data_IF_626945559565
#
_entry.id   IF_626945559565
#
_cell.length_a   1.000
_cell.length_b   1.000
_cell.length_c   1.000
_cell.angle_alpha   90.00
_cell.angle_beta   90.00
_cell.angle_gamma   90.00
#
_symmetry.space_group_name_H-M   'P 1'
#
loop_
_entity.id
_entity.type
_entity.pdbx_description
1 polymer ?
#
# COMPACT_ATOMS: atom_id res chain seq x y z
N UNK A 1 7.32 -21.96 -11.36
CA UNK A 1 6.06 -21.37 -10.32
C UNK A 1 7.46 -20.98 -8.94
N UNK A 2 7.33 -20.15 -8.25
CA UNK A 2 8.19 -20.32 -7.04
C UNK A 2 7.23 -19.40 -6.21
N UNK A 3 7.59 -19.64 -4.60
CA UNK A 3 6.71 -19.03 -3.62
C UNK A 3 7.29 -17.57 -3.21
N UNK A 4 6.13 -17.07 -3.68
CA UNK A 4 6.79 -15.27 -3.29
C UNK A 4 5.73 -14.68 -1.94
N UNK A 5 4.57 -15.33 -1.43
CA UNK A 5 4.05 -14.86 -0.38
C UNK A 5 3.48 -16.47 0.11
N UNK A 6 4.17 -15.69 1.62
CA UNK A 6 3.29 -16.88 3.15
C UNK A 6 1.96 -16.27 2.49
N UNK A 7 0.84 -17.53 2.89
CA UNK A 7 -0.30 -17.66 3.26
C UNK A 7 -1.04 -16.60 4.49
N UNK A 8 0.10 -16.52 5.47
CA UNK A 8 -0.15 -15.31 6.63
C UNK A 8 -0.41 -13.80 5.36
N UNK A 9 0.98 -13.54 4.76
CA UNK A 9 0.83 -12.91 4.30
C UNK A 9 0.06 -11.77 3.09
N UNK A 10 -0.95 -13.33 2.53
CA UNK A 10 -1.60 -12.82 1.59
C UNK A 10 -2.77 -12.39 2.31
N UNK A 11 -3.14 -13.36 3.63
CA UNK A 11 -4.55 -13.10 4.50
C UNK A 11 -4.46 -11.92 4.70
N UNK A 12 -3.23 -11.30 5.52
CA UNK A 12 -3.03 -10.21 5.76
C UNK A 12 -3.60 -8.86 4.82
N UNK A 13 -2.85 -9.12 3.84
CA UNK A 13 -2.92 -8.05 3.00
C UNK A 13 -4.57 -7.80 2.17
N UNK A 14 -5.15 -8.99 2.07
CA UNK A 14 -6.42 -9.01 1.98
C UNK A 14 -7.54 -8.09 3.16
N UNK A 15 -7.27 -8.21 4.22
CA UNK A 15 -7.63 -7.97 5.05
C UNK A 15 -7.43 -6.76 5.66
N UNK A 16 -5.93 -5.54 5.09
CA UNK A 16 -5.53 -4.63 4.95
C UNK A 16 -6.25 -4.10 4.07
N UNK A 17 -6.84 -4.50 2.79
CA UNK A 17 -6.95 -4.15 1.75
C UNK A 17 -8.42 -2.99 1.72
N UNK A 18 -9.61 -4.41 2.53
CA UNK A 18 -10.83 -4.39 3.09
C UNK A 18 -10.64 -3.24 3.99
N UNK A 19 -10.00 -3.32 4.72
CA UNK A 19 -10.02 -2.11 6.25
C UNK A 19 -9.83 -0.40 5.74
N UNK A 20 -8.44 -0.82 5.23
CA UNK A 20 -8.21 0.59 4.25
C UNK A 20 -9.09 1.17 3.42
N UNK A 21 -9.97 0.39 2.21
CA UNK A 21 -11.05 0.59 1.50
C UNK A 21 -12.45 1.29 2.61
N UNK A 22 -12.42 0.11 3.31
CA UNK A 22 -13.73 0.22 4.50
C UNK A 22 -13.44 1.77 5.35
N UNK A 23 -12.32 1.99 6.08
CA UNK A 23 -11.97 3.32 6.80
C UNK A 23 -11.98 4.33 6.03
N UNK A 24 -11.67 4.51 4.82
CA UNK A 24 -11.31 5.73 4.13
C UNK A 24 -13.19 6.09 4.10
N UNK A 25 -13.43 5.29 3.24
CA UNK A 25 -14.86 5.47 2.75
C UNK A 25 -16.12 5.80 4.15
N UNK A 26 -15.63 5.54 5.32
CA UNK A 26 -16.31 5.68 6.56
C UNK A 26 -15.80 7.36 7.14
N UNK A 27 -14.20 7.14 7.43
CA UNK A 27 -14.02 8.49 7.64
C UNK A 27 -14.06 9.63 6.77
N UNK A 28 -13.82 9.43 5.44
CA UNK A 28 -14.75 10.41 4.73
C UNK A 28 -16.13 11.00 5.26
N UNK A 29 -17.29 10.09 5.06
CA UNK A 29 -18.62 10.33 5.63
C UNK A 29 -18.63 10.84 7.00
N UNK A 30 -17.67 10.44 7.78
CA UNK A 30 -17.86 11.30 9.23
C UNK A 30 -17.27 12.63 9.50
N UNK A 31 -16.58 13.29 7.93
CA UNK A 31 -16.25 14.91 7.45
C UNK A 31 -17.51 15.94 7.47
N UNK A 32 -18.29 16.66 8.77
CA UNK A 32 -19.44 17.37 8.39
C UNK A 32 -19.49 18.83 7.65
N UNK A 33 -17.97 19.20 7.58
CA UNK A 33 -17.27 20.29 6.93
C UNK A 33 -17.03 20.14 5.64
N UNK A 34 -18.56 21.10 4.77
CA UNK A 34 -18.36 21.12 3.31
C UNK A 34 -17.11 21.33 2.66
N UNK A 35 -16.08 22.19 3.31
CA UNK A 35 -15.22 22.46 2.78
C UNK A 35 -14.06 21.44 2.57
N UNK A 36 -13.75 20.62 3.62
CA UNK A 36 -12.78 19.42 4.17
C UNK A 36 -13.57 18.36 3.21
N UNK A 37 -14.75 17.96 2.67
CA UNK A 37 -15.18 16.61 2.56
C UNK A 37 -14.78 16.68 0.86
N UNK A 38 -14.11 15.47 0.30
CA UNK A 38 -13.69 15.10 -0.51
C UNK A 38 -14.30 15.10 -1.91
N UNK A 39 -15.24 14.32 -1.18
CA UNK A 39 -16.47 13.43 -2.46
C UNK A 39 -17.66 13.97 -2.02
N UNK A 40 -18.21 15.18 -1.64
CA UNK A 40 -19.22 15.87 -1.47
C UNK A 40 -20.16 15.73 0.07
N UNK A 41 -21.35 16.61 0.00
CA UNK A 41 -21.81 16.68 1.31
C UNK A 41 -23.09 14.89 0.90
N UNK A 42 -23.24 14.74 -0.28
CA UNK A 42 -23.84 13.68 -0.32
C UNK A 42 -23.51 12.51 -0.26
N UNK A 43 -22.13 11.79 0.22
CA UNK A 43 -21.76 10.92 0.62
C UNK A 43 -21.62 11.02 2.32
N UNK A 44 -21.61 11.73 2.80
CA UNK A 44 -21.95 11.88 4.19
C UNK A 44 -23.22 11.68 4.60
N UNK A 45 -24.31 12.00 4.00
CA UNK A 45 -25.88 12.27 3.50
C UNK A 45 -26.08 10.33 3.97
N UNK A 46 -25.48 9.42 2.70
CA UNK A 46 -26.03 8.74 2.47
C UNK A 46 -25.77 7.55 3.45
N UNK A 47 -23.88 7.82 4.22
CA UNK A 47 -23.62 7.00 5.46
C UNK A 47 -24.60 7.03 6.85
N UNK A 48 -24.79 8.26 6.87
CA UNK A 48 -25.41 8.94 8.36
C UNK A 48 -26.73 8.81 8.16
N UNK A 49 -27.49 8.28 6.81
CA UNK A 49 -28.53 8.07 6.29
C UNK A 49 -28.61 6.80 6.69
N UNK A 50 -27.90 5.70 6.65
CA UNK A 50 -27.87 4.32 6.99
C UNK A 50 -27.52 4.09 8.39
N UNK A 51 -26.73 4.29 8.75
CA UNK A 51 -26.27 4.21 10.71
C UNK A 51 -26.21 5.38 11.26
N UNK A 52 -27.07 6.21 11.26
CA UNK A 52 -27.46 7.46 11.90
C UNK A 52 -25.32 8.05 12.25
N UNK A 53 -25.28 8.87 12.55
CA UNK A 53 -24.02 9.76 12.94
C UNK A 53 -23.40 9.30 13.86
N UNK A 54 -24.01 8.78 15.06
CA UNK A 54 -23.55 7.77 16.07
C UNK A 54 -22.88 6.62 15.44
N UNK A 55 -23.64 5.57 15.06
CA UNK A 55 -23.90 4.82 14.72
C UNK A 55 -22.33 4.55 14.12
N UNK A 56 -22.19 5.59 12.73
CA UNK A 56 -20.94 5.43 11.41
C UNK A 56 -19.92 5.87 12.17
N UNK A 57 -19.52 6.19 13.51
CA UNK A 57 -18.40 6.78 14.10
C UNK A 57 -18.44 5.71 15.24
N UNK A 58 -19.52 5.04 15.74
CA UNK A 58 -18.89 3.63 16.31
C UNK A 58 -18.43 2.81 15.35
N UNK A 59 -19.38 2.39 14.10
CA UNK A 59 -18.93 1.13 12.82
C UNK A 59 -17.43 2.02 12.78
N UNK A 60 -16.60 2.89 12.20
CA UNK A 60 -15.19 3.47 12.17
C UNK A 60 -14.41 2.89 13.32
N UNK A 61 -14.87 3.55 14.21
CA UNK A 61 -14.20 3.21 15.95
C UNK A 61 -13.76 1.59 15.74
N UNK A 62 -15.11 1.12 15.76
CA UNK A 62 -14.48 -0.76 15.47
C UNK A 62 -14.04 -1.36 14.45
N UNK A 63 -13.87 -0.76 13.42
CA UNK A 63 -13.04 -1.27 12.45
C UNK A 63 -11.48 -0.87 12.18
N UNK A 64 -11.27 0.21 12.90
CA UNK A 64 -10.26 1.05 13.34
C UNK A 64 -9.31 -0.13 14.47
N UNK A 65 -10.20 0.03 15.30
CA UNK A 65 -9.81 -1.29 16.48
C UNK A 65 -9.36 -2.10 16.40
N UNK A 66 -10.39 -3.19 15.21
CA UNK A 66 -10.17 -4.57 14.92
C UNK A 66 -8.68 -4.78 13.91
N UNK A 67 -8.42 -3.54 12.76
CA UNK A 67 -7.00 -3.66 12.21
C UNK A 67 -6.02 -3.71 13.13
N UNK A 68 -6.12 -2.19 13.79
CA UNK A 68 -5.01 -2.31 15.37
C UNK A 68 -4.50 -3.40 15.55
N UNK A 69 -5.69 -4.37 16.12
CA UNK A 69 -5.84 -5.25 16.98
C UNK A 69 -4.88 -6.59 15.87
N UNK A 70 -5.33 -6.99 14.91
CA UNK A 70 -4.76 -7.80 14.13
C UNK A 70 -3.27 -6.93 13.44
N UNK A 71 -2.92 -5.95 13.50
CA UNK A 71 -1.52 -5.60 13.18
C UNK A 71 -0.74 -5.55 14.66
N UNK A 72 -1.30 -5.44 15.69
CA UNK A 72 -0.69 -5.95 16.80
C UNK A 72 -0.08 -7.11 16.85
N UNK A 73 -0.82 -7.87 16.83
CA UNK A 73 -1.02 -9.40 16.71
C UNK A 73 0.15 -9.76 15.44
N UNK A 74 0.20 -9.44 14.46
CA UNK A 74 0.94 -9.56 13.19
C UNK A 74 2.31 -9.36 13.42
N UNK A 75 2.29 -8.21 14.48
CA UNK A 75 4.08 -7.51 14.53
C UNK A 75 4.31 -8.74 15.87
N UNK A 76 3.53 -8.99 16.50
CA UNK A 76 4.05 -10.02 17.68
C UNK A 76 4.79 -11.20 17.37
N UNK A 77 3.34 -12.05 16.58
CA UNK A 77 3.76 -12.93 15.77
C UNK A 77 4.88 -13.61 14.97
N UNK A 78 4.95 -11.89 14.05
CA UNK A 78 5.18 -12.11 12.40
C UNK A 78 6.92 -11.34 12.68
N UNK A 79 7.26 -10.80 13.50
CA UNK A 79 8.26 -9.71 13.47
C UNK A 79 9.58 -10.33 13.68
N UNK A 80 9.77 -11.39 13.35
CA UNK A 80 11.49 -11.95 12.90
C UNK A 80 11.41 -12.34 11.57
N UNK A 81 9.81 -13.06 10.99
CA UNK A 81 10.05 -14.26 9.66
C UNK A 81 9.58 -13.04 8.31
N UNK A 82 8.34 -11.89 9.12
CA UNK A 82 7.24 -11.09 7.94
C UNK A 82 7.86 -10.00 8.26
N UNK A 83 7.78 -9.11 9.86
CA UNK A 83 7.73 -8.12 9.70
C UNK A 83 9.10 -7.21 9.28
N UNK A 84 10.12 -7.80 10.23
CA UNK A 84 11.48 -7.26 9.71
C UNK A 84 12.19 -7.56 8.10
N UNK A 85 12.10 -8.67 7.57
CA UNK A 85 12.74 -8.70 6.76
C UNK A 85 11.35 -8.00 5.84
N UNK A 86 10.26 -7.44 5.79
CA UNK A 86 9.64 -6.77 4.59
C UNK A 86 9.68 -5.06 4.75
N UNK A 87 10.18 -4.82 6.10
CA UNK A 87 10.71 -3.14 6.67
C UNK A 87 12.10 -3.48 5.97
N UNK A 88 12.95 -3.93 6.42
CA UNK A 88 14.35 -4.05 5.71
C UNK A 88 14.51 -3.43 3.99
N UNK A 89 13.72 -4.47 3.07
CA UNK A 89 13.27 -4.44 1.86
C UNK A 89 12.52 -3.70 0.91
N UNK A 90 11.69 -2.97 2.03
CA UNK A 90 10.72 -1.28 1.48
C UNK A 90 11.64 -0.28 1.96
N UNK A 91 12.24 -0.54 2.91
CA UNK A 91 13.34 0.68 3.17
C UNK A 91 14.65 0.92 2.57
N UNK A 92 15.33 -0.43 2.12
CA UNK A 92 16.55 -0.14 1.12
C UNK A 92 15.76 0.05 -0.46
N UNK A 93 15.91 1.79 -0.09
CA UNK A 93 15.63 2.62 -1.72
C UNK A 93 16.82 2.88 -1.69
N UNK A 94 16.90 2.70 -3.07
CA UNK A 94 18.67 3.70 -4.03
C UNK A 94 17.73 4.66 -4.75
N UNK A 95 18.06 6.31 -4.11
CA UNK A 95 16.86 7.20 -4.66
C UNK A 95 17.09 7.45 -6.43
N UNK A 96 18.15 7.72 -6.66
CA UNK A 96 18.92 7.96 -8.46
C UNK A 96 17.69 6.75 -8.94
N UNK A 97 17.97 5.37 -8.79
CA UNK A 97 17.41 4.51 -9.42
C UNK A 97 15.74 4.37 -9.39
N UNK A 98 15.12 4.58 -8.18
CA UNK A 98 14.28 4.11 -7.43
C UNK A 98 13.57 5.67 -8.28
N UNK A 99 13.93 6.74 -8.13
CA UNK A 99 13.23 7.94 -9.00
C UNK A 99 13.17 7.82 -10.39
N UNK A 100 14.23 7.28 -11.11
CA UNK A 100 14.25 7.09 -12.43
C UNK A 100 13.64 5.77 -13.09
N UNK A 101 13.39 4.75 -12.17
CA UNK A 101 12.17 3.80 -12.47
C UNK A 101 11.44 4.39 -12.44
N UNK A 102 10.41 5.20 -11.52
CA UNK A 102 9.27 6.13 -11.15
C UNK A 102 8.94 6.54 -12.48
N UNK A 103 9.77 7.65 -12.75
CA UNK A 103 9.54 8.82 -13.48
C UNK A 103 9.88 7.99 -14.60
N UNK A 104 10.40 6.99 -15.66
CA UNK A 104 9.85 6.02 -16.91
C UNK A 104 8.74 5.38 -17.11
N UNK A 105 8.88 4.69 -15.77
CA UNK A 105 7.04 3.67 -15.86
C UNK A 105 6.02 4.79 -15.73
N UNK A 106 6.41 5.86 -15.18
CA UNK A 106 5.12 6.86 -15.56
C UNK A 106 5.08 7.39 -16.88
N UNK A 107 6.55 8.03 -17.43
CA UNK A 107 6.22 8.05 -18.76
C UNK A 107 5.81 7.17 -19.58
N UNK A 108 6.26 6.48 -19.35
CA UNK A 108 5.59 4.81 -20.55
C UNK A 108 4.72 4.65 -20.09
N UNK A 109 3.95 4.63 -19.01
CA UNK A 109 1.80 4.68 -18.98
C UNK A 109 1.43 5.69 -19.67
N UNK A 110 1.80 7.13 -19.58
CA UNK A 110 1.57 8.12 -20.33
C UNK A 110 1.44 8.14 -21.78
N UNK A 111 3.16 8.13 -22.00
CA UNK A 111 3.74 8.49 -23.82
C UNK A 111 3.46 6.88 -24.39
N UNK A 112 3.85 5.98 -23.93
CA UNK A 112 4.54 4.41 -24.73
C UNK A 112 5.37 4.62 -25.27
N UNK A 113 6.19 3.67 -25.38
CA UNK A 113 7.77 3.58 -25.63
C UNK A 113 8.04 3.77 -26.65
N UNK A 114 7.22 4.29 -27.60
CA UNK A 114 7.48 4.08 -29.27
C UNK A 114 7.54 6.18 -29.04
N UNK A 115 6.54 6.83 -28.57
CA UNK A 115 6.69 8.05 -28.18
C UNK A 115 7.88 8.70 -27.19
N UNK A 116 8.44 7.85 -26.36
CA UNK A 116 9.61 8.02 -25.52
C UNK A 116 10.70 7.77 -26.94
N UNK A 117 11.04 6.99 -27.78
CA UNK A 117 11.83 6.82 -28.38
C UNK A 117 12.69 8.01 -29.57
N UNK A 118 11.04 8.07 -29.97
CA UNK A 118 10.95 9.40 -30.70
C UNK A 118 11.27 10.15 -29.94
N UNK A 119 11.38 10.68 -28.57
CA UNK A 119 11.20 11.85 -28.38
C UNK A 119 12.93 12.14 -28.03
N UNK A 120 14.04 10.77 -28.19
CA UNK A 120 15.17 10.38 -27.78
C UNK A 120 15.22 10.26 -26.17
N UNK A 121 14.14 9.71 -25.63
CA UNK A 121 14.04 9.01 -24.26
C UNK A 121 14.07 7.77 -24.28
N UNK A 122 15.24 7.25 -23.38
CA UNK A 122 15.59 5.85 -22.68
C UNK A 122 13.90 5.41 -22.19
N UNK A 123 13.59 4.54 -22.71
CA UNK A 123 12.29 3.58 -22.56
C UNK A 123 12.30 2.71 -21.19
N UNK A 124 14.03 2.36 -21.17
CA UNK A 124 14.38 0.87 -20.25
C UNK A 124 14.41 1.24 -19.17
N UNK A 125 14.08 0.26 -18.27
CA UNK A 125 13.51 0.64 -16.64
C UNK A 125 15.08 0.08 -15.50
N UNK A 126 15.58 0.83 -14.72
CA UNK A 126 16.35 0.00 -13.93
C UNK A 126 16.23 -0.99 -13.29
N UNK A 127 17.13 -2.46 -13.54
CA UNK A 127 16.63 -3.28 -12.82
C UNK A 127 16.73 -3.65 -11.31
N UNK A 128 14.98 -4.69 -10.99
CA UNK A 128 14.39 -4.14 -9.73
C UNK A 128 14.51 -5.52 -8.75
N UNK A 129 14.72 -5.25 -7.78
CA UNK A 129 15.12 -6.16 -6.33
C UNK A 129 13.79 -6.83 -6.28
N UNK A 130 13.38 -7.90 -5.18
CA UNK A 130 11.76 -8.34 -4.71
C UNK A 130 10.66 -7.33 -4.95
N UNK A 131 10.77 -6.29 -4.37
CA UNK A 131 9.82 -4.87 -4.68
C UNK A 131 10.16 -3.99 -5.86
N UNK A 132 9.44 -3.72 -7.04
CA UNK A 132 9.77 -2.53 -7.75
C UNK A 132 9.67 -1.28 -6.74
N UNK A 133 10.39 0.00 -7.68
CA UNK A 133 10.55 1.40 -6.99
C UNK A 133 9.72 1.49 -6.33
N UNK A 134 8.34 1.60 -7.16
CA UNK A 134 6.64 1.61 -7.14
C UNK A 134 6.13 1.60 -5.98
N UNK A 135 6.24 -0.43 -5.89
CA UNK A 135 5.84 -1.14 -4.95
C UNK A 135 6.26 -0.62 -3.45
N UNK A 136 7.90 -0.42 -3.35
CA UNK A 136 8.44 0.70 -2.06
C UNK A 136 8.28 1.36 -1.90
N UNK A 137 7.97 2.44 -2.91
CA UNK A 137 7.03 3.76 -2.21
C UNK A 137 5.60 3.90 -1.74
N UNK A 138 5.23 2.95 -2.15
CA UNK A 138 3.51 2.68 -1.60
C UNK A 138 3.32 2.13 -0.40
N UNK A 139 4.68 0.99 -0.41
CA UNK A 139 4.68 0.13 0.83
C UNK A 139 5.22 0.59 2.27
N UNK A 140 6.43 2.19 1.58
CA UNK A 140 6.83 2.84 2.89
C UNK A 140 5.62 4.26 3.12
N UNK A 141 4.72 4.73 2.20
CA UNK A 141 3.74 5.57 2.74
C UNK A 141 2.74 5.16 3.21
N UNK A 142 2.40 3.50 2.81
CA UNK A 142 1.60 2.97 3.86
C UNK A 142 2.05 2.09 5.41
N UNK A 143 3.02 1.97 5.64
CA UNK A 143 3.75 2.20 6.67
C UNK A 143 3.66 3.01 7.71
N UNK A 144 4.22 4.13 7.07
CA UNK A 144 4.09 5.44 7.83
C UNK A 144 3.32 6.23 8.19
N UNK A 145 1.70 6.44 6.86
CA UNK A 145 0.51 6.44 7.15
C UNK A 145 0.07 5.46 7.90
N UNK A 146 0.19 4.00 8.29
CA UNK A 146 -0.58 3.93 9.25
C UNK A 146 -0.17 4.14 10.37
N UNK A 147 1.15 4.67 11.10
CA UNK A 147 1.70 4.82 12.16
C UNK A 147 1.26 5.70 12.96
N UNK A 148 0.99 6.83 11.61
CA UNK A 148 0.51 8.50 11.98
C UNK A 148 -1.43 7.77 12.21
N UNK A 149 -2.48 7.21 11.48
CA UNK A 149 -3.26 7.06 12.03
C UNK A 149 -3.35 6.41 13.40
N UNK A 150 -2.52 5.02 13.46
CA UNK A 150 -3.14 4.50 15.03
C UNK A 150 -2.68 5.51 15.59
N UNK A 151 -1.87 6.31 15.71
CA UNK A 151 -1.31 6.94 17.33
C UNK A 151 -2.52 8.01 16.92
N UNK A 152 -3.18 8.87 16.02
CA UNK A 152 -3.82 9.54 16.10
C UNK A 152 -5.54 9.22 16.46
N UNK A 153 -5.53 7.78 15.85
CA UNK A 153 -6.85 7.17 15.98
C UNK A 153 -7.17 6.72 17.18
N UNK A 154 -6.08 6.43 17.85
CA UNK A 154 -6.19 6.22 19.00
C UNK A 154 -6.42 7.25 20.77
N UNK A 155 -6.04 8.25 20.11
CA UNK A 155 -5.60 9.53 20.79
C UNK A 155 -7.41 9.77 20.37
N UNK A 156 -8.24 10.19 18.89
CA UNK A 156 -9.27 10.49 18.54
C UNK A 156 -10.34 9.71 19.29
N UNK A 157 -9.75 8.39 19.55
CA UNK A 157 -10.85 7.43 20.06
C UNK A 157 -10.80 7.58 21.54
N UNK A 158 -9.84 7.78 22.42
CA UNK A 158 -9.80 8.25 23.48
C UNK A 158 -10.85 9.28 24.13
N UNK A 159 -10.30 10.85 23.12
CA UNK A 159 -11.48 11.52 23.12
C UNK A 159 -13.51 11.62 23.06
N UNK A 160 -13.18 10.60 22.16
CA UNK A 160 -14.58 9.98 21.95
C UNK A 160 -15.37 9.85 22.88
N UNK A 161 -14.17 8.16 23.83
CA UNK A 161 -14.63 8.12 24.60
C UNK A 161 -14.76 9.04 26.36
N UNK A 162 -14.23 10.28 26.10
CA UNK A 162 -13.96 10.90 27.35
C UNK A 162 -12.74 10.29 28.17
N UNK A 163 -11.74 9.57 27.86
CA UNK A 163 -10.98 9.12 28.73
C UNK A 163 -9.80 10.02 28.62
N UNK A 164 -9.77 11.36 27.55
CA UNK A 164 -8.28 12.31 27.50
C UNK A 164 -9.08 13.55 28.91
N UNK A 165 -8.19 14.40 29.49
CA UNK A 165 -8.60 15.16 30.58
C UNK A 165 -8.87 16.58 29.53
N UNK A 166 -9.83 17.74 30.20
CA UNK A 166 -10.09 18.66 29.47
C UNK A 166 -9.19 19.63 29.43
N UNK A 167 -8.98 20.51 28.35
CA UNK A 167 -7.35 21.21 28.40
C UNK A 167 -6.80 20.52 27.19
N UNK A 168 -7.04 19.69 26.66
CA UNK A 168 -6.34 18.90 25.30
C UNK A 168 -6.71 19.26 23.89
N UNK A 169 -7.33 20.40 23.83
CA UNK A 169 -8.02 20.74 22.61
C UNK A 169 -7.13 20.74 21.60
N UNK A 170 -5.88 21.40 22.05
CA UNK A 170 -4.47 21.81 20.99
C UNK A 170 -4.15 20.46 20.25
N UNK A 171 -3.58 19.41 21.12
CA UNK A 171 -4.08 17.96 20.90
C UNK A 171 -4.55 17.38 20.07
N UNK A 172 -5.93 17.82 20.37
CA UNK A 172 -6.91 17.27 19.58
C UNK A 172 -7.09 17.62 18.09
N UNK A 173 -6.90 18.83 17.77
CA UNK A 173 -6.25 19.34 16.60
C UNK A 173 -5.21 18.95 16.15
N UNK A 174 -4.43 18.56 16.33
CA UNK A 174 -3.27 18.00 16.22
C UNK A 174 -3.26 16.59 15.71
N UNK A 175 -3.89 15.74 16.75
CA UNK A 175 -4.63 14.65 15.89
C UNK A 175 -5.07 14.32 14.96
N UNK A 176 -6.08 15.20 14.89
CA UNK A 176 -7.26 15.18 13.31
C UNK A 176 -6.29 15.48 12.59
N UNK A 177 -5.32 16.72 12.28
CA UNK A 177 -4.85 16.81 11.20
C UNK A 177 -3.83 15.83 10.81
N UNK A 178 -3.13 14.92 11.77
CA UNK A 178 -2.00 14.44 10.92
C UNK A 178 -3.30 12.68 10.39
N UNK A 179 -4.08 12.64 11.44
CA UNK A 179 -5.43 11.56 11.15
C UNK A 179 -5.72 12.05 9.26
N UNK A 180 -6.12 12.89 9.14
CA UNK A 180 -6.78 13.48 8.22
C UNK A 180 -5.54 14.12 7.22
N UNK A 181 -4.50 13.85 7.07
CA UNK A 181 -2.95 13.75 6.42
C UNK A 181 -2.42 12.57 6.07
N UNK A 182 -2.43 12.08 6.62
CA UNK A 182 -2.43 10.29 6.72
C UNK A 182 -3.52 9.42 5.65
N UNK A 183 -4.52 9.72 6.18
CA UNK A 183 -5.56 9.44 5.47
C UNK A 183 -5.94 10.10 4.11
N UNK A 184 -5.85 11.22 3.97
CA UNK A 184 -5.77 12.00 2.39
C UNK A 184 -4.66 11.52 1.51
N UNK A 185 -3.17 11.49 1.81
CA UNK A 185 -1.99 10.50 1.49
C UNK A 185 -2.85 9.27 1.11
N UNK A 186 -3.04 8.29 1.36
CA UNK A 186 -3.55 7.37 0.67
C UNK A 186 -5.09 6.89 0.13
N UNK A 187 -5.56 8.05 0.18
CA UNK A 187 -6.52 7.99 -1.05
C UNK A 187 -6.09 8.40 -1.81
N UNK A 188 -4.99 8.80 -2.31
CA UNK A 188 -4.30 9.08 -3.57
C UNK A 188 -3.21 8.03 -4.34
N UNK A 189 -2.99 7.52 -2.65
CA UNK A 189 -1.37 6.11 -2.65
C UNK A 189 -2.89 4.85 -3.49
N UNK A 190 -3.35 4.70 -2.60
CA UNK A 190 -4.25 3.76 -2.91
C UNK A 190 -4.81 3.48 -4.40
N UNK A 191 -5.73 3.94 -4.66
CA UNK A 191 -6.15 3.87 -6.32
C UNK A 191 -4.83 3.98 -6.98
N UNK A 192 -4.12 4.51 -6.88
CA UNK A 192 -2.63 4.33 -8.01
C UNK A 192 -2.29 2.97 -7.40
N UNK A 193 -2.00 2.50 -6.27
CA UNK A 193 -1.60 1.12 -6.10
C UNK A 193 -2.64 -0.33 -6.81
N UNK A 194 -3.61 -0.27 -6.00
CA UNK A 194 -4.82 -1.16 -7.31
C UNK A 194 -4.44 -0.85 -8.52
N UNK A 195 -4.69 0.49 -9.34
CA UNK A 195 -4.50 0.40 -10.76
C UNK A 195 -2.99 -0.25 -10.77
N UNK A 196 -1.98 -0.08 -10.71
CA UNK A 196 -0.48 -0.38 -10.79
C UNK A 196 -0.49 -2.05 -10.64
N UNK A 197 -1.36 -2.86 -9.35
CA UNK A 197 -1.27 -4.22 -8.95
C UNK A 197 -2.56 -4.99 -9.93
N UNK A 198 -3.96 -4.11 -10.36
CA UNK A 198 -4.69 -4.86 -11.32
C UNK A 198 -4.52 -4.67 -12.38
N UNK A 199 -4.56 -3.13 -12.92
CA UNK A 199 -4.91 -2.93 -14.03
C UNK A 199 -3.69 -2.53 -15.36
N UNK A 200 -2.67 -2.38 -14.67
CA UNK A 200 -1.46 -2.29 -15.81
C UNK A 200 -0.88 -3.31 -16.36
N UNK A 201 -0.96 -2.93 -17.54
CA UNK A 201 -0.53 -4.23 -18.89
C UNK A 201 0.86 -4.70 -18.20
N UNK A 202 0.73 -6.35 -18.25
CA UNK A 202 2.00 -6.94 -17.57
C UNK A 202 1.54 -7.36 -16.60
N UNK A 203 0.68 -7.39 -15.59
CA UNK A 203 1.09 -6.73 -13.74
C UNK A 203 0.57 -8.56 -13.32
N UNK A 204 -0.55 -8.86 -14.72
CA UNK A 204 -1.63 -9.88 -14.02
C UNK A 204 -0.46 -11.20 -13.29
N UNK A 205 0.43 -11.71 -13.86
CA UNK A 205 1.05 -12.76 -12.88
C UNK A 205 1.50 -12.58 -11.38
N UNK A 206 1.92 -10.61 -10.99
CA UNK A 206 2.14 -10.29 -9.98
C UNK A 206 0.74 -10.22 -9.16
N UNK A 207 -0.46 -9.98 -9.93
CA UNK A 207 -1.83 -10.26 -8.93
C UNK A 207 -2.28 -11.28 -8.36
N UNK A 208 -1.83 -12.35 -9.23
CA UNK A 208 -2.40 -13.49 -9.13
C UNK A 208 -1.61 -14.20 -8.20
N UNK A 209 -0.48 -13.82 -8.04
CA UNK A 209 0.26 -13.99 -6.52
C UNK A 209 -0.05 -13.87 -5.44
N UNK A 210 -0.64 -12.67 -5.35
CA UNK A 210 -1.38 -12.25 -4.07
C UNK A 210 -2.99 -12.73 -4.04
N UNK A 211 -3.19 -13.61 -4.73
CA UNK A 211 -4.46 -14.78 -4.08
C UNK A 211 -3.80 -16.04 -3.69
N UNK A 212 -2.59 -17.16 -4.64
CA UNK A 212 -2.18 -18.07 -4.80
C UNK A 212 -1.10 -17.79 -3.77
N UNK A 213 -0.42 -16.96 -3.92
CA UNK A 213 1.51 -17.02 -2.97
C UNK A 213 2.24 -17.08 -4.15
N UNK A 214 1.75 -17.70 -5.09
CA UNK A 214 2.78 -18.39 -6.26
C UNK A 214 3.06 -17.16 -7.80
N UNK A 215 4.29 -17.40 -8.21
CA UNK A 215 4.84 -16.31 -9.15
C UNK A 215 5.04 -17.35 -10.36
N UNK A 216 4.92 -16.82 -11.84
CA UNK A 216 6.02 -17.46 -12.71
C UNK A 216 7.38 -17.07 -12.67
N UNK A 217 8.74 -17.88 -12.90
CA UNK A 217 9.77 -17.53 -13.24
C UNK A 217 10.36 -16.82 -13.81
N UNK A 218 9.98 -16.97 -15.28
CA UNK A 218 9.68 -16.45 -16.65
C UNK A 218 9.48 -14.60 -16.25
N UNK A 219 8.31 -14.53 -15.07
CA UNK A 219 7.54 -13.34 -14.60
C UNK A 219 8.82 -12.52 -14.04
N UNK A 220 9.67 -13.26 -12.95
CA UNK A 220 10.42 -12.33 -11.98
C UNK A 220 11.68 -12.53 -12.60
N UNK A 221 11.91 -13.21 -13.93
CA UNK A 221 13.39 -12.78 -14.84
C UNK A 221 13.22 -11.21 -15.49
N UNK A 222 12.32 -11.15 -16.14
CA UNK A 222 12.08 -9.72 -16.44
C UNK A 222 11.65 -8.16 -16.29
N UNK A 223 10.73 -8.52 -14.83
CA UNK A 223 10.39 -7.95 -13.94
C UNK A 223 10.70 -7.62 -12.77
N UNK A 224 11.90 -8.20 -11.97
CA UNK A 224 12.70 -8.55 -11.04
C UNK A 224 14.03 -9.25 -11.17
N UNK A 225 14.80 -8.62 -12.06
CA UNK A 225 16.13 -9.52 -12.41
C UNK A 225 16.91 -9.69 -11.46
N UNK A 226 16.78 -8.16 -10.86
CA UNK A 226 18.16 -8.62 -9.55
C UNK A 226 17.80 -9.61 -8.20
N UNK A 227 16.34 -9.97 -8.18
CA UNK A 227 15.65 -10.82 -7.36
C UNK A 227 16.08 -12.28 -7.99
N UNK A 228 15.98 -12.44 -9.31
CA UNK A 228 16.15 -13.05 -10.18
C UNK A 228 17.52 -13.86 -9.79
N UNK A 229 18.49 -13.15 -10.28
CA UNK A 229 19.79 -13.46 -10.14
C UNK A 229 20.31 -13.91 -8.65
N UNK A 230 19.73 -13.47 -7.61
CA UNK A 230 19.62 -13.63 -6.51
C UNK A 230 18.46 -15.29 -6.03
N UNK A 231 17.77 -15.47 -6.44
CA UNK A 231 17.28 -16.83 -6.55
C UNK A 231 18.33 -17.87 -7.09
N UNK A 232 18.94 -17.57 -8.59
CA UNK A 232 19.99 -18.30 -8.91
C UNK A 232 21.17 -18.72 -8.04
N UNK A 233 21.68 -17.58 -7.32
CA UNK A 233 22.78 -17.31 -6.46
C UNK A 233 22.53 -18.39 -5.40
N UNK A 234 21.07 -18.29 -4.80
CA UNK A 234 21.04 -19.22 -4.03
C UNK A 234 20.29 -20.73 -4.22
N UNK A 235 20.61 -21.19 -5.41
CA UNK A 235 20.22 -22.47 -5.82
C UNK A 235 19.00 -22.49 -5.10
N UNK A 236 18.03 -21.55 -5.49
CA UNK A 236 16.58 -21.91 -5.42
C UNK A 236 16.16 -22.28 -6.66
N UNK A 237 16.42 -21.68 -7.93
CA UNK A 237 16.24 -21.91 -9.38
C UNK A 237 17.14 -22.10 -10.11
N UNK A 238 17.25 -23.07 -10.94
CA UNK A 238 18.44 -23.47 -12.02
C UNK A 238 18.45 -22.00 -13.17
N UNK A 239 19.48 -21.57 -13.63
CA UNK A 239 19.42 -20.85 -14.73
C UNK A 239 18.79 -21.58 -16.18
N UNK A 240 18.05 -20.94 -16.71
CA UNK A 240 17.02 -21.16 -18.09
C UNK A 240 19.21 -21.04 -19.18
N UNK A 241 19.44 -22.20 -19.44
CA UNK A 241 20.01 -22.72 -20.52
C UNK A 241 19.52 -21.57 -21.80
N UNK A 242 19.84 -20.59 -22.20
CA UNK A 242 19.90 -19.97 -23.47
C UNK A 242 20.74 -20.68 -24.52
N UNK A 243 18.78 -21.93 -24.91
CA UNK A 243 19.30 -22.79 -26.35
C UNK A 243 19.51 -21.18 -27.30
N UNK A 244 21.26 -20.71 -27.40
CA UNK A 244 21.24 -20.44 -29.12
C UNK A 244 20.66 -21.52 -30.09
N UNK A 245 18.99 -21.60 -30.23
CA UNK A 245 19.17 -22.35 -31.68
C UNK A 245 19.77 -21.57 -32.46
N UNK A 246 21.05 -21.64 -33.02
CA UNK A 246 21.63 -21.62 -34.35
C UNK A 246 20.77 -21.92 -35.71
#
# INVERSE_FOLDING_TARGET
MIRRHSLSAVCRHWFDAFCWIALLFTGFALLSNPAMQPVGMWWADLWTGVFGAYGLLVFHLLLGSAWLAVYFLYIIFGLRHDVVPFLKEVFNLSPASDMTWCVRKGMRLVLGEKAMRSMGLDPALPPQGFYNAGQKLAAVAAVLCSVGLALSGLFLAALALHLVAPGSEGAAQWALFIHLLCAGVMAVVLPIHIYMAAFAPGEGPALRSMFSGFIPVTFIRHHNPLWYEQLVRKGVIRPETTNTLS
#
